data_IF_079861196580
#
_entry.id   IF_079861196580
#
_cell.length_a   1.000
_cell.length_b   1.000
_cell.length_c   1.000
_cell.angle_alpha   90.00
_cell.angle_beta   90.00
_cell.angle_gamma   90.00
#
_symmetry.space_group_name_H-M   'P 1'
#
loop_
_entity.id
_entity.type
_entity.pdbx_description
1 polymer ?
#
# COMPACT_ATOMS: atom_id res chain seq x y z
N UNK A 1 10.67 -9.76 -6.68
CA UNK A 1 9.51 -8.25 -6.47
C UNK A 1 9.98 -8.38 -4.76
N UNK A 2 10.64 -7.70 -4.29
CA UNK A 2 10.83 -7.36 -2.71
C UNK A 2 9.61 -7.17 -1.83
N UNK A 3 9.10 -7.46 -1.01
CA UNK A 3 8.31 -6.82 0.33
C UNK A 3 8.07 -6.39 1.24
N UNK A 4 7.82 -5.39 1.61
CA UNK A 4 8.19 -4.73 2.85
C UNK A 4 7.14 -3.88 3.78
N UNK A 5 7.88 -4.29 4.80
CA UNK A 5 6.34 -4.40 6.06
C UNK A 5 5.95 -2.45 5.95
N UNK A 6 5.32 -1.63 6.01
CA UNK A 6 4.51 -0.59 6.07
C UNK A 6 3.60 -0.25 7.30
N UNK A 7 3.31 0.07 8.06
CA UNK A 7 2.68 0.52 9.20
C UNK A 7 1.23 1.37 8.88
N UNK A 8 0.11 0.57 9.14
CA UNK A 8 -0.91 1.44 8.64
C UNK A 8 -1.60 1.76 10.05
N UNK A 9 -2.77 2.60 10.05
CA UNK A 9 -3.20 3.63 11.62
C UNK A 9 -3.10 2.30 12.49
N UNK A 10 -2.99 2.78 13.61
CA UNK A 10 -2.84 1.94 14.84
C UNK A 10 -2.57 0.53 14.95
N UNK A 11 -1.10 1.09 14.34
CA UNK A 11 0.32 -0.15 15.07
C UNK A 11 -0.27 -1.81 13.95
N UNK A 12 -0.98 -1.66 13.23
CA UNK A 12 -1.22 -2.53 12.64
C UNK A 12 0.13 -2.55 11.09
N UNK A 13 0.82 -3.44 11.39
CA UNK A 13 1.69 -3.91 10.14
C UNK A 13 1.36 -4.54 8.88
N UNK A 14 1.18 -4.05 7.32
CA UNK A 14 0.66 -4.29 6.66
C UNK A 14 2.10 -4.70 5.58
N UNK A 15 1.91 -5.99 4.88
CA UNK A 15 2.90 -5.76 4.10
C UNK A 15 1.96 -5.30 2.27
N UNK A 16 3.28 -4.59 1.95
CA UNK A 16 3.16 -3.91 0.52
C UNK A 16 3.82 -4.81 -0.52
N UNK A 17 3.38 -5.06 -1.43
CA UNK A 17 4.05 -5.53 -2.97
C UNK A 17 3.90 -4.88 -3.87
N UNK A 18 5.24 -4.57 -4.66
CA UNK A 18 4.28 -3.90 -6.23
C UNK A 18 4.51 -4.73 -6.76
N UNK A 19 3.18 -4.31 -7.38
CA UNK A 19 2.77 -5.62 -8.78
C UNK A 19 3.00 -5.10 -10.03
N UNK A 20 2.92 -3.74 -10.00
CA UNK A 20 3.01 -3.56 -11.17
C UNK A 20 3.17 -1.43 -11.15
N UNK A 21 3.77 -0.71 -12.55
CA UNK A 21 4.21 0.37 -12.30
C UNK A 21 3.10 1.14 -11.59
N UNK A 22 3.02 1.86 -10.04
CA UNK A 22 2.33 2.54 -9.48
C UNK A 22 1.22 1.56 -8.88
N UNK A 23 1.56 0.31 -8.46
CA UNK A 23 0.09 -0.87 -8.22
C UNK A 23 0.83 -1.53 -7.05
N UNK A 24 0.33 -1.16 -5.62
CA UNK A 24 0.94 -2.38 -4.50
C UNK A 24 -0.34 -2.78 -4.39
N UNK A 25 -0.02 -3.86 -4.17
CA UNK A 25 -0.51 -5.15 -3.45
C UNK A 25 -0.50 -5.16 -2.09
N UNK A 26 -1.34 -4.83 -1.23
CA UNK A 26 -1.71 -4.78 0.89
C UNK A 26 -2.07 -6.21 0.95
N UNK A 27 -1.41 -6.39 2.10
CA UNK A 27 -1.89 -7.99 2.56
C UNK A 27 -1.60 -7.43 4.00
N UNK A 28 -2.42 -7.94 4.98
CA UNK A 28 -2.48 -7.83 6.28
C UNK A 28 -2.22 -9.19 7.18
N UNK A 29 -1.71 -9.57 7.97
CA UNK A 29 -2.13 -11.13 8.49
C UNK A 29 -1.66 -12.08 7.86
N UNK A 30 -1.12 -11.96 6.66
CA UNK A 30 -1.01 -13.19 5.85
C UNK A 30 -2.25 -13.39 4.66
N UNK A 31 -3.24 -12.49 5.04
CA UNK A 31 -4.26 -12.01 3.55
C UNK A 31 -3.91 -10.93 2.40
N UNK A 32 -4.16 -11.16 1.59
CA UNK A 32 -4.34 -10.05 0.64
C UNK A 32 -6.12 -9.01 1.02
N UNK A 33 -5.81 -8.06 1.69
CA UNK A 33 -6.60 -6.78 1.57
C UNK A 33 -7.34 -6.17 1.04
N UNK A 34 -6.35 -5.58 0.14
CA UNK A 34 -6.74 -5.07 -1.01
C UNK A 34 -5.39 -4.49 -1.80
N UNK A 35 -5.59 -3.52 -3.07
CA UNK A 35 -4.88 -3.17 -3.73
C UNK A 35 -4.82 -1.44 -3.50
N UNK A 36 -3.69 -0.84 -3.58
CA UNK A 36 -3.66 0.09 -3.81
C UNK A 36 -2.57 0.86 -4.83
N UNK A 37 -3.18 2.05 -5.24
CA UNK A 37 -2.50 2.78 -6.75
C UNK A 37 -2.45 4.23 -6.59
N UNK A 38 -0.89 4.38 -6.47
CA UNK A 38 -0.40 5.89 -6.75
C UNK A 38 -0.85 6.82 -7.90
N UNK A 39 -1.80 7.79 -8.00
CA UNK A 39 -2.63 8.64 -9.36
C UNK A 39 -1.56 9.95 -9.06
N UNK A 40 -1.59 10.73 -10.01
CA UNK A 40 -1.12 11.93 -9.67
C UNK A 40 -1.64 12.83 -8.12
N UNK A 41 -2.89 12.28 -7.66
CA UNK A 41 -3.51 13.30 -7.03
C UNK A 41 -3.24 12.76 -5.51
N UNK A 42 -2.86 11.61 -5.33
CA UNK A 42 -2.84 10.49 -4.59
C UNK A 42 -3.06 9.36 -4.34
N UNK A 43 -3.14 8.49 -3.08
CA UNK A 43 -3.36 6.93 -3.09
C UNK A 43 -4.46 6.48 -3.29
N UNK A 44 -4.60 6.05 -4.28
CA UNK A 44 -6.44 5.29 -3.82
C UNK A 44 -6.44 3.79 -4.06
N UNK A 45 -7.63 3.23 -3.15
CA UNK A 45 -7.57 1.90 -3.22
C UNK A 45 -8.34 1.32 -4.35
N UNK A 46 -8.41 0.53 -5.11
CA UNK A 46 -8.69 -0.52 -6.14
C UNK A 46 -9.84 -1.27 -5.64
N UNK A 47 -10.94 -1.46 -6.54
CA UNK A 47 -12.21 -1.76 -6.00
C UNK A 47 -12.43 -3.31 -5.10
N UNK A 48 -11.18 -3.87 -5.09
CA UNK A 48 -11.44 -5.19 -4.10
C UNK A 48 -10.71 -4.71 -2.71
N UNK A 49 -11.05 -3.87 -2.39
CA UNK A 49 -10.40 -3.14 -0.80
C UNK A 49 -11.37 -3.98 0.66
N UNK A 50 -11.42 -4.57 0.87
CA UNK A 50 -11.87 -5.17 2.35
C UNK A 50 -11.92 -3.81 3.20
N UNK A 51 -13.15 -3.81 4.28
CA UNK A 51 -13.41 -2.98 5.03
C UNK A 51 -12.25 -2.69 5.73
N UNK A 52 -11.26 -3.47 6.36
CA UNK A 52 -10.22 -3.14 6.89
C UNK A 52 -9.01 -2.51 6.11
N UNK A 53 -9.01 -2.24 5.23
CA UNK A 53 -8.74 -1.39 4.21
C UNK A 53 -9.25 0.10 3.81
N UNK A 54 -9.27 1.13 4.68
CA UNK A 54 -9.94 2.47 4.77
C UNK A 54 -9.18 3.26 4.09
N UNK A 55 -9.72 4.45 3.27
CA UNK A 55 -9.25 5.44 2.69
C UNK A 55 -8.43 6.12 3.39
N UNK A 56 -8.27 6.61 4.64
CA UNK A 56 -7.27 6.66 5.59
C UNK A 56 -5.91 5.94 5.67
N UNK A 57 -6.10 4.87 5.70
CA UNK A 57 -5.44 3.64 5.57
C UNK A 57 -4.42 3.81 4.73
N UNK A 58 -5.28 3.80 3.20
CA UNK A 58 -4.58 4.09 2.23
C UNK A 58 -3.56 4.95 1.79
N UNK A 59 -4.13 6.43 2.28
CA UNK A 59 -2.75 7.13 2.22
C UNK A 59 -1.67 7.09 2.80
N UNK A 60 -2.08 6.70 4.29
CA UNK A 60 -1.06 6.42 5.10
C UNK A 60 -0.27 5.44 4.92
N UNK A 61 -0.52 4.16 4.21
CA UNK A 61 0.43 3.41 3.19
C UNK A 61 0.97 3.81 2.24
N UNK A 62 0.36 4.63 1.39
CA UNK A 62 0.78 5.46 0.20
C UNK A 62 2.42 6.34 0.90
N UNK A 63 2.12 7.11 1.80
CA UNK A 63 3.18 8.25 2.25
C UNK A 63 4.17 7.32 2.57
N UNK A 64 4.08 5.84 3.18
CA UNK A 64 4.98 5.26 3.86
C UNK A 64 5.73 4.69 2.36
N UNK A 65 4.99 4.11 1.42
CA UNK A 65 5.95 3.64 0.00
C UNK A 65 6.61 4.71 -0.09
N UNK A 66 6.08 6.08 -0.01
CA UNK A 66 6.88 6.75 -0.76
C UNK A 66 8.24 7.02 -0.11
N UNK A 67 8.25 6.88 1.31
CA UNK A 67 9.41 7.23 2.32
C UNK A 67 10.30 5.74 1.64
N UNK A 68 10.07 4.82 1.13
CA UNK A 68 10.98 3.97 0.59
C UNK A 68 11.56 4.03 -0.59
N UNK A 69 12.91 3.33 -0.18
CA UNK A 69 14.19 3.88 -1.18
C UNK A 69 13.78 2.90 -2.59
N UNK A 70 12.86 2.67 -3.37
CA UNK A 70 12.79 1.94 -4.15
C UNK A 70 11.82 2.91 -5.62
N UNK A 71 11.26 3.87 -4.88
CA UNK A 71 11.09 4.66 -5.63
C UNK A 71 11.70 5.53 -6.84
N UNK A 72 13.60 5.58 -6.19
CA UNK A 72 14.28 6.13 -6.78
C UNK A 72 14.86 5.50 -7.78
N UNK A 73 14.75 4.37 -8.52
CA UNK A 73 14.79 4.24 -9.79
C UNK A 73 14.70 4.35 -10.66
N UNK A 74 14.32 5.51 -11.02
CA UNK A 74 14.10 6.50 -12.74
C UNK A 74 14.94 6.80 -13.18
#
# INVERSE_FOLDING_TARGET
MEEHLVYSLGSQLVKVKPVEKNLYRVTLDNRPIGMIRKNNGGWMMEEYAKEELTAESVQLIGEKIDQLPWQFKQ
#
